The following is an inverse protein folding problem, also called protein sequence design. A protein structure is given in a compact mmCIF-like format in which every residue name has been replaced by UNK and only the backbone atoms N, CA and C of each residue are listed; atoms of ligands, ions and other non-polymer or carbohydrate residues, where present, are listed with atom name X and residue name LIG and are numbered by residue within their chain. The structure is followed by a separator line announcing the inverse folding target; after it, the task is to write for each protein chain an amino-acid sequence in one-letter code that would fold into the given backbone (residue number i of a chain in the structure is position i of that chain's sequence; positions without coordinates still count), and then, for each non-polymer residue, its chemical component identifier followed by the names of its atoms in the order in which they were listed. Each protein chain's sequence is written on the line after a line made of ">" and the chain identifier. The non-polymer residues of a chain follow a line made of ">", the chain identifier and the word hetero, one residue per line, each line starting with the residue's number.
data_IF_204314585812
#
_entry.id   IF_204314585812
#
_cell.length_a   1.000
_cell.length_b   1.000
_cell.length_c   1.000
_cell.angle_alpha   90.00
_cell.angle_beta   90.00
_cell.angle_gamma   90.00
#
_symmetry.space_group_name_H-M   'P 1'
#
loop_
_entity.id
_entity.type
_entity.pdbx_description
1 polymer ?
#
# COMPACT_ATOMS: atom_id res chain seq x y z
N UNK A 1 -14.49 -19.18 -16.77
CA UNK A 1 -15.29 -20.00 -17.61
C UNK A 1 -14.12 -20.91 -17.77
N UNK A 2 -14.14 -21.97 -17.79
CA UNK A 2 -12.83 -23.44 -18.01
C UNK A 2 -13.43 -23.99 -19.39
N UNK A 3 -12.49 -23.76 -20.02
CA UNK A 3 -12.93 -24.60 -21.12
C UNK A 3 -11.72 -26.05 -21.21
N UNK A 4 -11.97 -27.39 -21.79
CA UNK A 4 -11.51 -28.78 -21.54
C UNK A 4 -11.36 -29.46 -23.35
N UNK A 5 -9.96 -29.75 -23.39
CA UNK A 5 -9.91 -30.36 -24.53
C UNK A 5 -9.23 -31.91 -24.38
N UNK A 6 -9.18 -32.84 -24.98
CA UNK A 6 -8.42 -34.25 -24.83
C UNK A 6 -7.39 -33.86 -25.68
N UNK A 7 -5.97 -34.46 -25.24
CA UNK A 7 -4.54 -34.04 -25.75
C UNK A 7 -3.78 -35.69 -25.53
N UNK A 8 -3.21 -36.12 -26.37
CA UNK A 8 -2.51 -37.62 -26.35
C UNK A 8 -0.96 -37.75 -25.99
N UNK A 9 -0.73 -37.98 -24.87
CA UNK A 9 0.81 -37.91 -24.32
C UNK A 9 1.15 -39.29 -24.06
N UNK A 10 2.62 -39.81 -24.53
CA UNK A 10 2.83 -41.13 -24.24
C UNK A 10 1.65 -42.56 -24.92
N UNK A 11 1.00 -41.80 -25.14
CA UNK A 11 -0.19 -42.98 -25.54
C UNK A 11 -1.22 -43.29 -24.36
N UNK A 12 -1.47 -42.36 -23.88
CA UNK A 12 -2.91 -41.90 -23.10
C UNK A 12 -3.33 -40.47 -22.74
N UNK A 13 -4.31 -40.66 -22.97
CA UNK A 13 -5.48 -39.49 -23.12
C UNK A 13 -5.03 -38.28 -22.01
N UNK A 14 -4.79 -37.13 -21.55
CA UNK A 14 -5.04 -36.36 -21.26
C UNK A 14 -5.50 -35.29 -21.40
N UNK A 15 -6.83 -34.71 -20.09
CA UNK A 15 -7.69 -33.90 -20.21
C UNK A 15 -6.76 -32.34 -19.85
N UNK A 16 -6.99 -31.49 -21.10
CA UNK A 16 -5.96 -30.48 -20.83
C UNK A 16 -7.05 -29.15 -20.48
N UNK A 17 -7.12 -29.13 -19.33
CA UNK A 17 -7.81 -27.61 -18.57
C UNK A 17 -7.74 -26.08 -18.98
N UNK A 18 -7.94 -25.32 -19.55
CA UNK A 18 -7.60 -24.08 -19.65
C UNK A 18 -8.68 -23.36 -19.02
N UNK A 19 -8.22 -22.34 -18.17
CA UNK A 19 -9.12 -21.44 -17.22
C UNK A 19 -8.01 -20.05 -17.48
N UNK A 20 -8.67 -18.30 -16.73
CA UNK A 20 -8.21 -17.70 -16.50
C UNK A 20 -8.57 -18.03 -14.94
N UNK A 21 -7.33 -16.54 -13.96
CA UNK A 21 -7.03 -16.60 -12.78
C UNK A 21 -8.07 -15.33 -12.47
N UNK A 22 -8.28 -15.08 -11.73
CA UNK A 22 -8.51 -13.75 -11.15
C UNK A 22 -8.23 -12.00 -11.53
N UNK A 23 -6.34 -12.31 -12.14
CA UNK A 23 -6.27 -11.38 -12.80
C UNK A 23 -6.63 -11.36 -14.42
N UNK A 24 -7.05 -12.55 -15.01
CA UNK A 24 -7.62 -12.49 -15.85
C UNK A 24 -6.43 -13.23 -17.13
N UNK A 25 -5.21 -13.86 -16.25
CA UNK A 25 -4.59 -14.33 -16.98
C UNK A 25 -4.56 -16.16 -17.31
N UNK A 26 -4.19 -16.18 -18.50
CA UNK A 26 -4.61 -17.60 -19.07
C UNK A 26 -3.65 -18.59 -18.18
N UNK A 27 -4.26 -19.75 -18.09
CA UNK A 27 -3.51 -21.32 -17.33
C UNK A 27 -3.70 -22.11 -18.16
N UNK A 28 -2.73 -23.41 -18.85
CA UNK A 28 -2.99 -25.00 -18.51
C UNK A 28 -3.02 -25.47 -17.48
N UNK A 29 -3.86 -26.73 -17.30
CA UNK A 29 -3.52 -27.69 -16.20
C UNK A 29 -4.05 -29.41 -16.88
N UNK A 30 -3.41 -29.64 -17.11
CA UNK A 30 -2.64 -31.46 -17.79
C UNK A 30 -3.31 -32.52 -16.75
N UNK A 31 -4.43 -33.04 -16.82
CA UNK A 31 -5.00 -34.05 -15.73
C UNK A 31 -4.81 -35.21 -16.89
N UNK A 32 -3.92 -36.39 -16.38
CA UNK A 32 -4.26 -37.49 -16.21
C UNK A 32 -5.80 -38.66 -16.52
N UNK A 33 -6.07 -38.90 -17.55
CA UNK A 33 -7.29 -39.75 -17.49
C UNK A 33 -7.01 -41.00 -17.28
N UNK A 34 -5.73 -41.56 -17.50
CA UNK A 34 -5.48 -42.75 -16.86
C UNK A 34 -5.93 -44.01 -17.94
N UNK A 35 -6.66 -43.71 -19.58
CA UNK A 35 -7.26 -44.21 -20.64
C UNK A 35 -5.92 -43.87 -21.64
N UNK A 36 -5.91 -45.47 -22.01
CA UNK A 36 -4.35 -45.77 -23.13
C UNK A 36 -5.59 -45.49 -24.19
N UNK A 37 -4.86 -44.63 -25.52
CA UNK A 37 -5.62 -44.30 -26.84
C UNK A 37 -6.22 -45.62 -27.42
N UNK A 38 -5.88 -46.40 -27.28
CA UNK A 38 -6.91 -47.45 -28.26
C UNK A 38 -8.17 -47.86 -28.09
N UNK A 39 -9.00 -47.87 -28.54
CA UNK A 39 -10.46 -47.48 -28.19
C UNK A 39 -10.74 -46.96 -26.99
N UNK A 40 -10.65 -45.84 -26.64
CA UNK A 40 -10.91 -44.82 -25.29
C UNK A 40 -11.53 -43.85 -25.49
N UNK A 41 -11.43 -43.09 -26.34
CA UNK A 41 -12.01 -42.28 -27.29
C UNK A 41 -12.88 -41.38 -26.13
N UNK A 42 -14.14 -42.73 -26.35
CA UNK A 42 -15.35 -42.05 -25.54
C UNK A 42 -15.26 -42.52 -24.39
N UNK A 43 -14.47 -42.72 -23.97
CA UNK A 43 -14.59 -42.83 -22.08
C UNK A 43 -13.59 -42.06 -21.86
N UNK A 44 -12.47 -41.20 -22.69
CA UNK A 44 -12.16 -40.09 -22.21
C UNK A 44 -12.34 -38.86 -22.61
N UNK A 45 -13.41 -38.59 -23.31
CA UNK A 45 -14.04 -37.56 -23.63
C UNK A 45 -15.22 -37.63 -22.24
N UNK A 46 -15.88 -38.60 -21.99
CA UNK A 46 -16.60 -38.67 -20.71
C UNK A 46 -15.99 -38.26 -19.54
N UNK A 47 -14.84 -38.71 -19.40
CA UNK A 47 -14.02 -38.40 -17.91
C UNK A 47 -13.47 -36.98 -18.09
N UNK A 48 -13.36 -36.32 -19.79
CA UNK A 48 -12.95 -34.86 -19.63
C UNK A 48 -14.01 -34.19 -19.05
N UNK A 49 -15.31 -34.23 -18.96
CA UNK A 49 -16.90 -33.67 -19.02
C UNK A 49 -16.35 -33.56 -17.13
N UNK A 50 -15.89 -35.01 -16.90
CA UNK A 50 -16.66 -34.92 -15.47
C UNK A 50 -15.23 -34.23 -14.43
N UNK A 51 -13.99 -34.48 -15.72
CA UNK A 51 -12.68 -33.35 -14.81
C UNK A 51 -13.48 -31.81 -14.67
N UNK A 52 -13.72 -31.48 -16.14
CA UNK A 52 -14.08 -30.07 -16.06
C UNK A 52 -15.14 -29.65 -15.25
N UNK A 53 -15.90 -30.70 -14.48
CA UNK A 53 -17.30 -30.50 -13.88
C UNK A 53 -16.79 -29.93 -12.51
N UNK A 54 -15.98 -31.44 -11.90
CA UNK A 54 -15.38 -30.82 -10.63
C UNK A 54 -13.77 -30.29 -10.65
N UNK A 55 -13.64 -29.74 -11.33
CA UNK A 55 -12.49 -28.92 -11.88
C UNK A 55 -12.93 -27.29 -11.08
N UNK A 56 -12.29 -27.43 -9.60
CA UNK A 56 -12.36 -26.09 -9.22
C UNK A 56 -11.12 -25.11 -9.39
N UNK A 57 -11.37 -23.70 -10.00
CA UNK A 57 -10.18 -23.24 -10.73
C UNK A 57 -9.56 -22.69 -9.30
N UNK A 58 -8.20 -23.30 -9.57
CA UNK A 58 -7.23 -22.92 -8.26
C UNK A 58 -7.39 -21.73 -7.61
N UNK A 59 -7.79 -20.95 -6.50
CA UNK A 59 -7.92 -19.79 -6.04
C UNK A 59 -6.19 -19.57 -5.61
N UNK A 60 -5.63 -18.53 -6.36
CA UNK A 60 -4.73 -18.31 -6.16
C UNK A 60 -4.31 -17.76 -4.63
N UNK A 61 -3.25 -17.89 -3.92
CA UNK A 61 -3.13 -17.95 -2.39
C UNK A 61 -3.52 -15.82 -2.53
N UNK A 62 -3.27 -15.32 -3.07
CA UNK A 62 -3.78 -14.37 -2.91
C UNK A 62 -4.96 -13.53 -3.06
N UNK A 63 -6.39 -14.50 -3.65
CA UNK A 63 -7.46 -14.52 -3.15
C UNK A 63 -8.19 -14.73 -2.13
N UNK A 64 -7.47 -15.55 -1.23
CA UNK A 64 -7.79 -15.74 0.42
C UNK A 64 -7.07 -14.47 0.78
N UNK A 65 -6.67 -14.54 0.77
CA UNK A 65 -5.28 -13.29 0.88
C UNK A 65 -6.00 -11.46 0.68
N UNK A 66 -6.48 -11.80 -0.55
CA UNK A 66 -7.80 -10.49 -0.70
C UNK A 66 -9.33 -10.12 0.22
N UNK A 67 -9.38 -11.17 0.68
CA UNK A 67 -10.68 -11.25 1.24
C UNK A 67 -10.69 -11.00 2.58
N UNK A 68 -9.44 -10.66 3.60
CA UNK A 68 -8.88 -10.07 4.55
C UNK A 68 -9.20 -8.45 4.58
N UNK A 69 -9.68 -7.96 6.23
CA UNK A 69 -10.00 -6.71 6.37
C UNK A 69 -8.80 -5.42 6.23
N UNK A 70 -8.86 -4.68 5.18
CA UNK A 70 -7.90 -3.68 4.97
C UNK A 70 -7.36 -3.11 6.21
N UNK A 71 -7.90 -3.11 7.02
CA UNK A 71 -7.46 -2.51 8.40
C UNK A 71 -6.20 -3.88 8.86
N UNK A 72 -6.50 -4.96 8.50
CA UNK A 72 -5.84 -6.72 9.35
C UNK A 72 -4.40 -6.44 8.22
N UNK A 73 -4.80 -6.38 7.01
CA UNK A 73 -3.56 -6.36 5.72
C UNK A 73 -2.48 -5.14 6.22
N UNK A 74 -3.13 -4.02 6.76
CA UNK A 74 -2.28 -3.24 7.09
C UNK A 74 -1.53 -3.50 8.15
N UNK A 75 -1.71 -4.05 9.00
CA UNK A 75 -1.00 -4.22 10.02
C UNK A 75 0.26 -5.87 9.94
N UNK A 76 -0.21 -7.08 9.03
CA UNK A 76 0.56 -7.63 8.69
C UNK A 76 1.46 -6.98 7.43
N UNK A 77 1.46 -6.16 6.99
CA UNK A 77 2.40 -5.39 6.24
C UNK A 77 3.39 -4.56 6.55
N UNK A 78 2.90 -3.77 7.77
CA UNK A 78 4.15 -3.23 8.86
C UNK A 78 4.84 -4.21 8.77
N UNK A 79 4.63 -5.31 9.52
CA UNK A 79 5.90 -6.63 9.63
C UNK A 79 6.56 -6.52 8.53
N UNK A 80 6.38 -6.95 7.46
CA UNK A 80 6.96 -6.97 6.47
C UNK A 80 7.55 -5.68 5.94
N UNK A 81 7.81 -4.00 6.12
CA UNK A 81 8.17 -2.87 6.16
C UNK A 81 9.40 -3.34 7.06
N UNK A 82 8.62 -3.40 8.40
CA UNK A 82 10.18 -2.92 9.42
C UNK A 82 10.96 -3.75 9.11
N UNK A 83 11.54 -4.57 8.25
CA UNK A 83 12.50 -5.03 8.09
C UNK A 83 13.75 -4.17 6.90
N UNK A 84 12.85 -3.15 6.36
CA UNK A 84 13.12 -2.51 4.80
C UNK A 84 13.58 -1.30 5.37
N UNK A 85 12.38 -0.57 6.45
CA UNK A 85 13.07 0.81 6.53
C UNK A 85 13.48 1.38 7.74
N UNK A 86 13.94 2.42 7.77
CA UNK A 86 14.66 2.92 9.38
C UNK A 86 13.61 2.98 10.69
N UNK A 87 13.95 2.48 11.92
CA UNK A 87 13.42 2.37 12.68
C UNK A 87 12.53 3.81 12.93
N UNK A 88 13.22 4.78 12.94
CA UNK A 88 12.40 6.38 13.25
C UNK A 88 10.91 5.77 12.22
N UNK A 89 11.29 6.00 10.90
CA UNK A 89 10.27 5.73 9.60
C UNK A 89 9.08 5.14 9.90
N UNK A 90 9.86 3.49 10.33
CA UNK A 90 8.67 2.68 10.53
C UNK A 90 7.94 3.09 11.85
N UNK A 91 8.55 3.76 13.10
CA UNK A 91 7.41 4.12 14.23
C UNK A 91 6.62 5.04 13.96
N UNK A 92 6.55 6.02 12.62
CA UNK A 92 5.89 6.78 12.16
C UNK A 92 4.79 6.27 11.76
N UNK A 93 5.40 5.36 10.52
CA UNK A 93 3.83 4.30 9.88
C UNK A 93 3.40 3.55 10.63
N UNK A 94 4.10 2.81 11.74
CA UNK A 94 2.87 2.36 12.83
C UNK A 94 1.86 3.05 13.62
N UNK A 95 2.54 4.41 13.96
CA UNK A 95 1.57 5.31 14.29
C UNK A 95 0.67 5.96 13.73
N UNK A 96 0.82 6.05 12.41
CA UNK A 96 -0.40 6.37 11.45
C UNK A 96 -1.54 5.18 11.35
N UNK A 97 -0.78 4.12 10.68
CA UNK A 97 -1.51 2.52 10.75
C UNK A 97 -2.68 2.51 11.90
N UNK A 98 -1.80 2.05 13.55
CA UNK A 98 -2.78 1.78 14.60
C UNK A 98 -3.54 2.72 14.99
N UNK A 99 -3.20 4.33 15.22
CA UNK A 99 -3.77 5.51 16.04
C UNK A 99 -5.13 6.37 14.40
N UNK A 100 -4.82 5.90 13.45
CA UNK A 100 -6.37 7.13 12.61
C UNK A 100 -6.24 5.93 11.24
N UNK A 101 -5.35 4.95 10.14
CA UNK A 101 -5.97 4.45 9.62
C UNK A 101 -6.58 3.26 9.46
N UNK A 102 -5.91 2.36 10.17
CA UNK A 102 -6.57 1.11 10.69
C UNK A 102 -7.93 1.17 11.65
N UNK A 103 -8.33 2.12 12.62
CA UNK A 103 -9.11 1.68 13.31
C UNK A 103 -10.53 2.60 12.28
N UNK A 104 -9.85 3.68 11.62
CA UNK A 104 -11.09 4.32 10.26
C UNK A 104 -11.53 3.03 9.14
N UNK A 105 -10.73 2.19 8.40
CA UNK A 105 -10.96 1.04 7.77
C UNK A 105 -11.68 -0.62 8.58
N UNK A 106 -11.39 -0.45 9.78
CA UNK A 106 -12.27 -1.80 10.68
C UNK A 106 -13.63 -1.10 11.11
N UNK A 107 -13.44 0.07 11.09
CA UNK A 107 -15.24 0.70 11.50
C UNK A 107 -16.02 0.99 10.17
N UNK A 108 -15.33 0.30 8.94
CA UNK A 108 -15.84 0.14 7.31
C UNK A 108 -15.90 -1.45 6.82
N UNK A 109 -15.25 -1.97 7.63
CA UNK A 109 -15.63 -3.41 7.42
C UNK A 109 -14.98 -3.88 5.94
N UNK A 110 -14.26 -2.99 5.65
CA UNK A 110 -13.70 -3.39 3.83
C UNK A 110 -12.53 -3.85 4.05
N UNK A 111 -12.69 -4.87 3.10
CA UNK A 111 -11.67 -6.09 2.89
C UNK A 111 -11.03 -5.37 1.23
N UNK A 112 -9.61 -5.68 1.84
CA UNK A 112 -8.60 -5.55 0.66
C UNK A 112 -8.69 -5.63 -0.72
N UNK A 113 -9.95 -6.47 -1.35
CA UNK A 113 -10.42 -6.46 -2.33
C UNK A 113 -11.60 -5.21 -2.60
N UNK A 114 -12.67 -5.13 -1.81
CA UNK A 114 -13.47 -4.09 -1.76
C UNK A 114 -12.96 -2.52 -1.68
N UNK A 115 -11.63 -2.76 -1.36
CA UNK A 115 -11.25 -1.17 -0.97
C UNK A 115 -11.02 -0.52 -2.88
N UNK A 116 -11.36 0.68 -2.95
CA UNK A 116 -11.76 1.35 -3.84
C UNK A 116 -11.01 3.26 -3.93
N UNK A 117 -10.65 3.33 -5.02
CA UNK A 117 -10.27 4.95 -4.70
C UNK A 117 -11.46 5.96 -3.89
N UNK A 118 -12.47 5.93 -4.11
CA UNK A 118 -13.65 6.56 -3.31
C UNK A 118 -13.97 6.28 -1.60
N UNK A 119 -13.34 5.12 -0.94
CA UNK A 119 -13.28 4.69 0.10
C UNK A 119 -12.05 5.60 0.60
N UNK A 120 -10.75 5.43 -0.33
CA UNK A 120 -9.94 6.23 0.10
C UNK A 120 -9.98 8.08 0.02
N UNK A 121 -10.53 8.37 -1.02
CA UNK A 121 -10.57 9.59 -0.99
C UNK A 121 -11.74 10.44 0.50
N UNK A 122 -12.58 9.39 0.55
CA UNK A 122 -13.39 9.55 1.67
C UNK A 122 -13.24 9.61 3.00
N UNK A 123 -11.88 8.85 2.93
CA UNK A 123 -11.13 8.97 4.57
C UNK A 123 -10.15 10.55 4.42
N UNK A 124 -9.83 11.33 3.21
CA UNK A 124 -8.94 11.96 3.16
C UNK A 124 -10.33 13.15 3.87
N UNK A 125 -11.55 13.18 3.17
CA UNK A 125 -12.31 14.20 3.02
C UNK A 125 -12.63 14.58 4.35
N UNK A 126 -12.98 13.16 5.40
CA UNK A 126 -13.38 13.43 6.82
C UNK A 126 -11.95 13.23 7.75
N UNK A 127 -10.58 13.14 7.57
CA UNK A 127 -9.62 13.27 8.19
C UNK A 127 -8.94 15.10 7.72
N UNK A 128 -8.89 16.09 6.94
CA UNK A 128 -9.28 16.84 6.79
C UNK A 128 -9.50 17.92 7.72
N UNK A 129 -10.83 17.51 8.44
CA UNK A 129 -11.79 18.40 9.22
C UNK A 129 -10.84 18.08 10.38
N UNK A 130 -10.00 17.54 10.54
CA UNK A 130 -9.41 17.42 12.13
C UNK A 130 -8.00 17.57 11.72
N UNK A 131 -7.15 17.05 11.00
CA UNK A 131 -5.56 17.08 10.52
C UNK A 131 -5.09 17.99 9.38
N UNK A 132 -4.07 18.91 9.28
CA UNK A 132 -3.60 19.56 7.80
C UNK A 132 -3.67 18.55 6.90
N UNK A 133 -3.15 19.30 5.97
CA UNK A 133 -3.04 18.50 4.20
C UNK A 133 -1.97 17.69 4.18
N UNK A 134 -0.97 18.13 5.18
CA UNK A 134 0.31 17.59 5.13
C UNK A 134 0.34 16.35 5.69
N UNK A 135 -0.67 16.21 6.83
CA UNK A 135 -0.51 14.71 7.85
C UNK A 135 -1.48 14.04 6.80
N UNK A 136 -2.72 14.49 6.23
CA UNK A 136 -3.04 13.73 4.92
C UNK A 136 -2.08 13.46 3.98
N UNK A 137 -1.45 14.00 3.21
CA UNK A 137 -0.22 13.01 2.56
C UNK A 137 0.40 12.23 3.07
N UNK A 138 0.76 12.24 4.15
CA UNK A 138 1.67 11.39 4.96
C UNK A 138 0.91 9.86 5.36
N UNK A 139 -0.31 9.90 5.53
CA UNK A 139 -1.65 9.04 5.47
C UNK A 139 -1.41 8.18 4.17
N UNK A 140 -1.58 9.12 2.83
CA UNK A 140 -1.63 8.76 1.52
C UNK A 140 -0.11 8.14 1.20
N UNK A 141 1.11 8.73 1.43
CA UNK A 141 2.10 7.93 1.28
C UNK A 141 1.99 6.42 1.77
N UNK A 142 1.76 6.11 3.23
CA UNK A 142 1.54 5.09 3.97
C UNK A 142 0.53 4.10 2.64
N UNK A 143 -0.78 3.99 2.75
CA UNK A 143 -1.83 3.73 2.04
C UNK A 143 -1.24 3.38 1.28
N UNK A 144 -0.42 4.12 -0.18
CA UNK A 144 -0.09 3.93 -1.50
C UNK A 144 1.01 2.81 -1.60
N UNK A 145 1.88 3.20 0.03
CA UNK A 145 3.41 1.75 0.01
C UNK A 145 2.36 0.63 0.00
N UNK A 146 1.64 0.45 0.95
CA UNK A 146 0.90 -0.83 1.65
C UNK A 146 0.22 -1.34 0.29
N UNK A 147 -0.66 -0.69 -0.56
CA UNK A 147 -1.17 -1.01 -1.54
C UNK A 147 -0.59 -1.26 -2.77
N UNK A 148 0.64 -0.83 -3.00
CA UNK A 148 1.69 -0.96 -4.14
C UNK A 148 1.90 -2.50 -3.97
N UNK A 149 2.28 -2.67 -2.38
CA UNK A 149 3.04 -3.90 -1.97
C UNK A 149 1.97 -5.15 -1.79
N UNK A 150 0.34 -5.04 -1.99
CA UNK A 150 -0.53 -5.92 -1.84
C UNK A 150 -0.55 -5.96 -3.69
N UNK A 151 -0.34 -5.47 -4.58
CA UNK A 151 -0.77 -5.59 -6.36
C UNK A 151 1.02 -6.37 -6.36
N UNK A 152 2.06 -5.60 -5.65
CA UNK A 152 3.39 -6.49 -6.37
C UNK A 152 3.37 -8.38 -5.51
N UNK A 153 2.51 -8.28 -4.59
CA UNK A 153 2.01 -9.64 -4.48
C UNK A 153 0.97 -10.24 -4.55
N UNK A 154 0.76 -9.89 -5.73
CA UNK A 154 -0.49 -10.30 -6.68
C UNK A 154 -1.92 -11.13 -5.83
N UNK A 155 -2.23 -9.71 -4.42
CA UNK A 155 -3.14 -9.54 -3.52
C UNK A 155 -4.64 -9.07 -4.52
N UNK A 156 -4.17 -8.32 -5.06
CA UNK A 156 -5.28 -7.09 -5.85
C UNK A 156 -4.33 -6.81 -7.29
N UNK A 157 -5.50 -6.31 -8.37
CA UNK A 157 -4.50 -6.44 -9.79
C UNK A 157 -4.41 -4.95 -10.13
N UNK A 158 -4.30 -4.17 -8.89
CA UNK A 158 -4.13 -2.85 -9.08
C UNK A 158 -3.77 -1.77 -7.63
N UNK A 159 -2.99 -0.69 -7.87
CA UNK A 159 -2.86 0.07 -7.03
C UNK A 159 -3.96 1.13 -6.72
N UNK A 160 -4.78 1.11 -5.81
CA UNK A 160 -6.25 2.04 -5.80
C UNK A 160 -6.06 3.41 -5.17
N UNK A 161 -4.74 3.24 -4.43
CA UNK A 161 -4.37 4.64 -3.85
C UNK A 161 -3.67 5.43 -5.62
N UNK A 162 -3.47 5.27 -6.43
CA UNK A 162 -3.01 5.82 -7.44
C UNK A 162 -3.92 6.53 -8.49
N UNK A 163 -5.13 6.26 -8.24
CA UNK A 163 -6.08 7.28 -8.33
C UNK A 163 -7.24 7.91 -6.96
N UNK A 164 -6.53 8.23 -6.55
CA UNK A 164 -6.68 9.26 -5.11
C UNK A 164 -6.10 10.76 -5.62
N UNK A 165 -7.20 11.43 -5.16
CA UNK A 165 -6.32 13.11 -5.63
C UNK A 165 -6.01 13.54 -4.04
N UNK A 166 -4.68 13.62 -4.17
CA UNK A 166 -3.90 14.02 -2.73
C UNK A 166 -4.19 15.77 -2.37
N UNK A 167 -4.62 15.93 -1.07
CA UNK A 167 -4.45 17.51 -0.99
C UNK A 167 -3.06 18.53 -1.61
N UNK A 168 -3.10 19.64 -1.70
CA UNK A 168 -2.12 20.36 -1.56
C UNK A 168 -0.98 20.24 -0.75
N UNK A 169 -0.17 20.59 -0.63
CA UNK A 169 0.58 20.59 0.61
C UNK A 169 1.08 22.15 1.08
N UNK A 170 0.74 22.38 2.67
CA UNK A 170 0.44 23.42 2.51
C UNK A 170 2.34 24.14 2.74
N UNK A 171 2.30 25.13 1.98
CA UNK A 171 3.55 25.95 2.34
C UNK A 171 3.90 26.42 4.33
N UNK A 172 4.70 25.91 4.60
CA UNK A 172 5.36 26.58 5.71
C UNK A 172 5.99 28.19 5.69
N UNK A 173 4.67 28.58 6.07
CA UNK A 173 6.02 30.35 6.39
C UNK A 173 6.60 30.12 7.76
N UNK A 174 8.03 29.90 7.88
CA UNK A 174 8.55 30.27 9.32
C UNK A 174 8.38 31.86 9.30
N UNK A 175 8.11 31.30 10.97
CA UNK A 175 7.92 32.47 11.85
C UNK A 175 9.34 32.66 12.79
N UNK A 176 9.80 34.12 12.27
CA UNK A 176 11.17 34.12 13.27
C UNK A 176 10.53 34.90 14.33
N UNK A 177 11.72 34.12 15.65
CA UNK A 177 11.73 34.87 16.41
C UNK A 177 12.28 36.45 16.53
N UNK A 178 11.54 37.55 17.68
CA UNK A 178 12.18 38.67 17.78
C UNK A 178 13.43 39.03 18.73
N UNK A 179 14.12 39.61 19.01
CA UNK A 179 14.79 39.73 19.83
C UNK A 179 14.63 39.76 21.43
N UNK A 180 13.14 40.11 21.93
CA UNK A 180 12.19 39.99 23.27
C UNK A 180 11.88 38.66 23.07
N UNK A 181 11.21 37.70 22.37
CA UNK A 181 10.84 36.70 22.41
C UNK A 181 12.05 35.54 22.40
N UNK A 182 13.41 35.70 21.42
CA UNK A 182 14.64 35.19 21.69
C UNK A 182 15.81 35.46 22.91
N UNK A 183 15.10 36.50 23.87
CA UNK A 183 15.50 36.92 25.01
C UNK A 183 14.63 35.85 26.08
N UNK A 184 13.63 35.73 26.38
CA UNK A 184 12.49 35.01 26.80
C UNK A 184 12.47 33.21 26.46
N UNK A 185 13.07 32.96 25.33
CA UNK A 185 13.81 31.38 25.86
C UNK A 185 14.91 31.44 25.74
N UNK A 186 16.10 32.06 25.90
CA UNK A 186 17.34 31.65 27.16
C UNK A 186 17.40 31.41 28.06
N UNK A 187 15.72 32.66 28.26
CA UNK A 187 15.72 32.24 30.36
C UNK A 187 15.36 30.96 30.43
N UNK A 188 14.30 30.65 29.25
CA UNK A 188 13.88 29.25 29.56
C UNK A 188 14.33 28.30 29.52
N UNK A 189 15.17 28.23 28.86
CA UNK A 189 15.85 26.87 28.79
C UNK A 189 17.04 27.24 29.16
N UNK A 190 17.45 28.29 30.02
CA UNK A 190 18.98 28.08 31.08
C UNK A 190 18.67 26.89 32.07
N UNK A 191 20.06 26.59 31.87
CA UNK A 191 20.63 25.18 33.19
C UNK A 191 19.68 24.10 32.27
N UNK A 192 19.08 24.19 31.57
CA UNK A 192 18.46 22.40 31.40
C UNK A 192 19.28 22.11 29.84
N UNK A 193 18.65 20.59 29.75
CA UNK A 193 19.51 20.03 28.46
C UNK A 193 19.20 20.68 27.27
N UNK A 194 18.74 21.65 26.97
CA UNK A 194 18.71 22.32 25.67
C UNK A 194 19.15 23.83 25.61
N UNK A 195 19.56 24.10 26.68
CA UNK A 195 20.73 24.86 26.59
C UNK A 195 21.73 25.53 25.39
N UNK A 196 22.54 24.33 25.69
CA UNK A 196 23.45 24.33 24.77
C UNK A 196 23.17 24.32 23.09
N UNK A 197 21.77 23.45 23.08
CA UNK A 197 21.45 23.03 21.37
C UNK A 197 20.77 24.38 21.11
N UNK A 198 19.97 25.25 21.50
CA UNK A 198 19.35 26.42 21.55
C UNK A 198 20.37 27.30 21.11
N UNK A 199 21.37 27.88 22.21
CA UNK A 199 22.55 28.68 22.03
C UNK A 199 23.27 28.12 20.97
N UNK A 200 23.73 27.34 19.99
CA UNK A 200 24.27 26.55 19.13
C UNK A 200 23.61 27.01 17.90
N UNK A 201 22.15 26.83 17.92
CA UNK A 201 21.11 27.30 17.07
C UNK A 201 21.04 28.72 16.80
N UNK A 202 20.96 29.28 17.35
CA UNK A 202 20.88 30.57 17.42
C UNK A 202 22.27 31.34 17.05
N UNK A 203 23.25 31.07 17.57
CA UNK A 203 24.38 32.01 16.98
C UNK A 203 24.73 31.01 15.58
N UNK A 204 24.69 29.87 14.87
CA UNK A 204 24.82 29.64 14.18
C UNK A 204 23.93 30.17 12.72
N UNK A 205 23.26 30.32 13.10
CA UNK A 205 21.59 30.94 12.16
C UNK A 205 22.09 32.42 12.00
N UNK A 206 22.68 33.13 12.85
CA UNK A 206 22.84 34.31 12.99
C UNK A 206 24.05 34.82 11.85
N UNK A 207 25.01 33.76 11.86
CA UNK A 207 26.11 33.71 11.34
C UNK A 207 26.18 33.67 9.69
N UNK A 208 24.84 32.57 9.73
CA UNK A 208 24.43 32.63 8.16
C UNK A 208 23.66 33.47 7.23
N UNK A 209 22.99 34.38 7.91
CA UNK A 209 22.24 35.59 7.84
C UNK A 209 23.10 36.48 6.79
N UNK A 210 24.29 36.72 7.54
CA UNK A 210 25.46 38.05 7.05
C UNK A 210 26.11 37.19 6.21
N UNK A 211 25.89 36.38 5.55
CA UNK A 211 27.00 35.57 3.91
C UNK A 211 26.00 35.60 2.81
N UNK A 212 24.85 36.13 3.16
CA UNK A 212 23.56 36.13 1.75
C UNK A 212 23.96 37.81 1.78
N UNK A 213 24.73 38.42 1.16
CA UNK A 213 24.74 39.98 0.71
C UNK A 213 24.05 40.10 -0.85
N UNK A 214 22.81 40.16 -0.90
CA UNK A 214 22.14 40.41 -2.77
C UNK A 214 21.01 39.59 -3.36
N UNK A 215 20.27 39.00 -2.42
CA UNK A 215 19.06 38.96 -3.55
C UNK A 215 17.31 39.19 -3.07
N UNK A 216 17.59 40.47 -2.82
CA UNK A 216 16.10 40.91 -2.38
C UNK A 216 16.38 42.90 -2.74
N UNK A 217 16.57 42.75 -4.15
CA UNK A 217 16.43 44.37 -4.55
C UNK A 217 15.87 44.17 -6.13
N UNK A 218 15.05 44.37 -6.46
CA UNK A 218 14.81 44.47 -8.03
C UNK A 218 13.18 43.62 -8.30
N UNK A 219 11.79 44.46 -8.68
CA UNK A 219 11.65 45.72 -8.36
C UNK A 219 11.10 45.65 -10.17
N UNK A 220 10.08 45.75 -10.32
CA UNK A 220 8.94 46.28 -11.25
C UNK A 220 7.96 45.08 -11.37
#
# INVERSE_FOLDING_TARGET
>A
MVSGTLALKNGYYYAVLSYRDAAGKRHQKWVSTGLPQKGNKRRAEQELIRIRSEFEVPRVAGELSSNMLFADYLDQWLEVVRARIKPATFGSYQGMVKSTIGPYFRKKELTLKELEARHIQQFYTEKLKTVTPNSVIHYHAVIYQASKYAMKTDMVPQNVAMKVDRPRKNSFQPTFLDAEQMQKLFEVVKGTRLELPVLVAAFYWADHDQQIPGALCGGH
#
